data_IF_096477471096
#
_entry.id   IF_096477471096
#
_cell.length_a   1.000
_cell.length_b   1.000
_cell.length_c   1.000
_cell.angle_alpha   90.00
_cell.angle_beta   90.00
_cell.angle_gamma   90.00
#
_symmetry.space_group_name_H-M   'P 1'
#
loop_
_entity.id
_entity.type
_entity.pdbx_description
1 polymer ?
#
# COMPACT_ATOMS: atom_id res chain seq x y z
N UNK A 1 -14.67 0.32 -10.72
CA UNK A 1 -13.63 -1.29 -10.84
C UNK A 1 -15.39 -2.31 -10.63
N UNK A 2 -15.89 -1.87 -9.60
CA UNK A 2 -16.86 -2.85 -8.97
C UNK A 2 -18.29 -2.06 -9.30
N UNK A 3 -18.51 -2.03 -10.43
CA UNK A 3 -20.10 -1.32 -10.52
C UNK A 3 -20.90 -1.99 -11.24
N UNK A 4 -21.93 -2.54 -10.95
CA UNK A 4 -23.06 -2.95 -12.11
C UNK A 4 -23.05 -3.19 -12.99
N UNK A 5 -22.54 -2.04 -13.34
CA UNK A 5 -21.92 -1.92 -14.97
C UNK A 5 -20.46 -2.16 -15.73
N UNK A 6 -20.16 -2.48 -14.94
CA UNK A 6 -18.31 -3.24 -14.98
C UNK A 6 -18.40 -5.01 -15.20
N UNK A 7 -17.40 -5.22 -16.31
CA UNK A 7 -17.24 -6.29 -16.74
C UNK A 7 -17.37 -7.12 -15.59
N UNK A 8 -17.82 -8.33 -15.63
CA UNK A 8 -17.59 -9.28 -14.25
C UNK A 8 -16.12 -9.71 -14.21
N UNK A 9 -15.88 -10.26 -13.61
CA UNK A 9 -14.27 -10.12 -13.10
C UNK A 9 -14.42 -11.65 -13.05
N UNK A 10 -13.27 -12.15 -14.27
CA UNK A 10 -13.19 -14.05 -14.83
C UNK A 10 -13.09 -14.85 -13.58
N UNK A 11 -12.75 -14.29 -12.31
CA UNK A 11 -12.34 -14.90 -11.40
C UNK A 11 -13.30 -15.13 -10.07
N UNK A 12 -13.95 -14.51 -10.47
CA UNK A 12 -15.47 -14.49 -9.08
C UNK A 12 -16.96 -14.88 -9.76
N UNK A 13 -16.44 -15.97 -10.07
CA UNK A 13 -17.56 -17.23 -10.37
C UNK A 13 -19.17 -16.91 -9.25
N UNK A 14 -18.67 -17.13 -8.31
CA UNK A 14 -19.72 -16.24 -6.80
C UNK A 14 -20.31 -14.72 -6.93
N UNK A 15 -20.30 -14.16 -7.82
CA UNK A 15 -20.17 -12.62 -7.96
C UNK A 15 -19.82 -11.84 -6.62
N UNK A 16 -19.21 -12.40 -5.86
CA UNK A 16 -18.74 -12.26 -4.47
C UNK A 16 -18.39 -10.68 -4.25
N UNK A 17 -17.81 -10.36 -5.10
CA UNK A 17 -17.23 -8.56 -5.30
C UNK A 17 -17.90 -7.59 -6.10
N UNK A 18 -19.16 -7.04 -4.89
CA UNK A 18 -19.82 -6.27 -5.11
C UNK A 18 -19.74 -4.78 -4.62
N UNK A 19 -20.16 -3.40 -5.19
CA UNK A 19 -19.50 -2.66 -4.40
C UNK A 19 -19.84 -2.77 -2.96
N UNK A 20 -21.15 -3.26 -2.68
CA UNK A 20 -21.58 -3.05 -1.16
C UNK A 20 -21.41 -4.18 -0.47
N UNK A 21 -20.66 -5.18 -0.90
CA UNK A 21 -19.64 -6.28 -0.28
C UNK A 21 -18.21 -6.04 0.37
N UNK A 22 -17.42 -5.39 -0.56
CA UNK A 22 -16.22 -4.80 -0.22
C UNK A 22 -16.22 -4.31 0.57
N UNK A 23 -15.00 -4.60 1.06
CA UNK A 23 -14.06 -3.87 2.58
C UNK A 23 -12.65 -3.44 1.98
N UNK A 24 -12.34 -2.19 1.86
CA UNK A 24 -10.63 -1.81 1.78
C UNK A 24 -9.72 -1.62 2.70
N UNK A 25 -8.38 -2.81 2.78
CA UNK A 25 -7.79 -2.52 3.33
C UNK A 25 -6.02 -2.12 3.34
N UNK A 26 -5.29 -1.72 4.29
CA UNK A 26 -3.75 -1.56 4.24
C UNK A 26 -3.28 -2.49 5.56
N UNK A 27 -2.00 -2.72 5.34
CA UNK A 27 -1.33 -3.79 6.54
C UNK A 27 -0.43 -2.40 7.04
N UNK A 28 -0.42 -2.06 8.56
CA UNK A 28 0.05 -1.06 9.32
C UNK A 28 0.93 -1.64 9.66
N UNK A 29 2.04 -0.95 9.43
CA UNK A 29 3.42 -1.28 9.65
C UNK A 29 4.63 -1.92 8.83
N UNK A 30 4.09 -2.47 7.62
CA UNK A 30 4.19 -3.57 6.43
C UNK A 30 4.81 -2.71 5.54
N UNK A 31 6.28 -3.33 4.98
CA UNK A 31 7.24 -2.96 4.37
C UNK A 31 8.51 -2.32 4.87
N UNK A 32 9.34 -1.99 3.80
CA UNK A 32 10.44 -0.78 4.06
C UNK A 32 10.04 0.27 4.10
N UNK A 33 9.92 1.36 4.74
CA UNK A 33 10.25 2.90 4.22
C UNK A 33 11.38 3.28 3.23
N UNK A 34 10.62 3.75 2.46
CA UNK A 34 11.70 4.43 1.18
C UNK A 34 12.48 5.69 1.34
N UNK A 35 13.98 5.70 1.16
CA UNK A 35 14.26 7.35 1.55
C UNK A 35 13.37 8.17 0.76
N UNK A 36 13.43 9.17 0.34
CA UNK A 36 13.00 10.46 -0.78
C UNK A 36 13.78 10.47 -1.93
N UNK A 37 15.00 9.75 -2.17
CA UNK A 37 15.69 9.27 -2.77
C UNK A 37 15.44 7.77 -3.37
N UNK A 38 15.08 6.94 -2.98
CA UNK A 38 14.47 5.56 -3.35
C UNK A 38 13.22 5.93 -3.46
N UNK A 39 11.99 6.59 -3.51
CA UNK A 39 10.55 6.75 -3.72
C UNK A 39 11.09 7.61 -5.13
N UNK A 40 12.06 8.70 -5.18
CA UNK A 40 12.09 9.37 -6.97
C UNK A 40 12.28 8.40 -7.77
N UNK A 41 13.49 7.29 -7.38
CA UNK A 41 13.90 6.66 -7.84
C UNK A 41 13.15 5.81 -8.53
N UNK A 42 12.21 5.13 -7.65
CA UNK A 42 11.13 4.27 -8.28
C UNK A 42 10.10 5.29 -9.06
N UNK A 43 9.80 6.14 -8.57
CA UNK A 43 8.80 7.11 -9.63
C UNK A 43 9.34 7.47 -11.31
N UNK A 44 10.30 7.98 -11.40
CA UNK A 44 11.20 8.43 -12.53
C UNK A 44 11.83 6.59 -13.45
N UNK A 45 11.79 5.91 -12.81
CA UNK A 45 12.24 4.41 -13.27
C UNK A 45 11.05 3.88 -14.47
N UNK A 46 11.80 3.84 -15.70
CA UNK A 46 11.11 3.73 -17.32
C UNK A 46 10.61 4.69 -17.86
N UNK A 47 10.89 6.25 -16.99
CA UNK A 47 10.83 7.56 -17.51
C UNK A 47 11.98 7.92 -18.23
N UNK A 48 13.36 7.55 -17.04
CA UNK A 48 14.75 8.54 -17.61
C UNK A 48 15.52 7.29 -17.67
N UNK A 49 16.57 7.42 -18.73
CA UNK A 49 17.41 6.58 -18.77
C UNK A 49 18.86 6.24 -17.45
N UNK A 50 19.43 5.28 -17.04
CA UNK A 50 19.93 5.14 -15.45
C UNK A 50 21.09 6.25 -15.35
N UNK A 51 21.59 6.79 -16.54
CA UNK A 51 22.09 7.98 -16.63
C UNK A 51 21.89 9.38 -16.09
N UNK A 52 20.70 9.94 -16.76
CA UNK A 52 19.93 10.88 -16.29
C UNK A 52 19.45 10.65 -14.76
N UNK A 53 19.30 9.55 -14.09
CA UNK A 53 18.32 8.82 -13.29
C UNK A 53 19.51 9.11 -12.05
N UNK A 54 20.70 8.72 -12.38
CA UNK A 54 21.78 8.76 -11.45
C UNK A 54 22.32 10.41 -11.48
N UNK A 55 22.39 11.05 -12.61
CA UNK A 55 22.78 12.71 -12.27
C UNK A 55 21.39 13.29 -11.16
N UNK A 56 20.31 12.92 -11.45
CA UNK A 56 18.73 13.28 -11.05
C UNK A 56 19.08 13.43 -9.30
N UNK A 57 19.52 11.87 -9.07
CA UNK A 57 19.98 11.36 -7.54
C UNK A 57 21.07 12.08 -6.42
N UNK A 58 21.25 12.47 -7.50
CA UNK A 58 23.46 12.79 -7.15
C UNK A 58 23.35 14.42 -6.95
N UNK A 59 22.50 14.96 -7.64
CA UNK A 59 22.33 17.05 -7.05
C UNK A 59 21.73 17.27 -5.43
N UNK A 60 21.25 16.53 -4.70
CA UNK A 60 20.65 17.39 -3.50
C UNK A 60 21.96 16.47 -2.32
N UNK A 61 22.49 17.19 -1.78
CA UNK A 61 23.47 17.59 -0.87
C UNK A 61 22.60 17.54 0.49
N UNK A 62 21.45 17.15 0.81
CA UNK A 62 20.73 17.10 2.02
C UNK A 62 21.46 16.78 3.18
N UNK A 63 22.03 17.15 3.61
CA UNK A 63 22.63 17.69 5.23
C UNK A 63 21.34 17.18 6.39
N UNK A 64 20.08 16.31 6.21
CA UNK A 64 19.56 15.41 6.68
C UNK A 64 20.13 14.26 7.81
N UNK A 65 19.98 14.45 9.10
CA UNK A 65 20.51 13.90 9.57
C UNK A 65 19.32 11.88 10.00
N UNK A 66 20.13 11.06 10.16
CA UNK A 66 19.64 9.45 10.06
C UNK A 66 18.09 9.07 9.34
N UNK A 67 18.08 9.00 7.95
CA UNK A 67 17.77 7.95 7.33
C UNK A 67 18.09 7.00 7.46
N UNK A 68 17.88 5.87 8.69
CA UNK A 68 18.86 4.58 9.22
C UNK A 68 18.63 3.90 7.91
N UNK A 69 19.11 3.10 7.22
CA UNK A 69 19.20 1.83 6.71
C UNK A 69 18.86 1.13 7.31
N UNK A 70 17.68 0.68 7.24
CA UNK A 70 16.63 -0.70 7.57
C UNK A 70 16.07 -0.02 9.05
N UNK A 71 15.50 1.14 9.66
CA UNK A 71 14.55 1.36 10.23
C UNK A 71 13.05 0.62 10.02
N UNK A 72 13.47 -0.20 10.87
CA UNK A 72 12.13 -1.38 11.06
C UNK A 72 11.35 -0.30 11.75
N UNK A 73 10.05 -0.42 11.08
CA UNK A 73 9.06 0.91 11.75
C UNK A 73 8.79 0.23 13.46
N UNK A 74 8.65 1.11 14.18
CA UNK A 74 8.78 1.35 15.27
C UNK A 74 7.86 -0.34 15.41
N UNK A 75 8.25 -0.99 16.46
CA UNK A 75 7.32 -1.94 17.27
C UNK A 75 6.44 -1.67 17.93
N UNK A 76 5.44 -1.12 17.50
CA UNK A 76 4.37 -0.14 17.79
C UNK A 76 3.45 -1.52 18.02
N UNK A 77 2.18 -1.66 19.21
CA UNK A 77 1.44 -2.70 19.33
C UNK A 77 0.29 -2.58 18.29
N UNK A 78 0.35 -1.61 17.03
CA UNK A 78 -0.15 -2.09 15.58
C UNK A 78 0.25 -2.55 14.18
N UNK A 79 1.81 -3.09 14.74
CA UNK A 79 2.12 -3.38 13.32
C UNK A 79 2.03 -4.72 13.03
N UNK A 80 1.96 -4.55 11.34
CA UNK A 80 1.31 -5.72 10.78
C UNK A 80 0.21 -6.11 10.85
N UNK A 81 -0.79 -4.99 11.43
CA UNK A 81 -2.47 -4.87 11.81
C UNK A 81 -3.17 -4.75 10.71
N UNK A 82 -3.98 -5.08 10.02
CA UNK A 82 -4.98 -4.95 9.02
C UNK A 82 -6.05 -3.56 9.19
N UNK A 83 -5.59 -2.71 8.82
CA UNK A 83 -6.36 -1.27 9.33
C UNK A 83 -7.38 -1.16 7.72
N UNK A 84 -8.49 -0.98 8.33
CA UNK A 84 -9.91 -0.47 7.41
C UNK A 84 -10.19 0.76 6.75
N UNK A 85 -9.86 0.90 5.45
CA UNK A 85 -9.87 2.42 5.08
C UNK A 85 -11.16 2.61 4.97
N UNK A 86 -11.54 4.00 5.57
CA UNK A 86 -12.73 4.84 5.04
C UNK A 86 -12.34 5.02 3.71
N UNK A 87 -13.89 4.55 3.09
CA UNK A 87 -13.74 5.28 1.31
C UNK A 87 -13.70 6.21 1.03
N UNK A 88 -14.77 7.20 2.11
CA UNK A 88 -14.88 8.65 1.89
C UNK A 88 -13.73 9.69 2.07
N UNK A 89 -12.34 9.18 2.29
CA UNK A 89 -11.03 9.77 2.74
C UNK A 89 -10.65 9.71 0.97
N UNK A 90 -9.99 11.05 1.10
CA UNK A 90 -8.76 10.77 -0.17
C UNK A 90 -7.31 10.29 -0.03
N UNK A 91 -6.72 9.57 -1.03
CA UNK A 91 -5.71 8.82 -1.43
C UNK A 91 -4.49 9.62 -0.33
N UNK A 92 -4.29 10.50 -0.59
CA UNK A 92 -3.45 11.62 0.46
C UNK A 92 -4.23 11.65 1.75
N UNK A 93 -5.20 11.89 2.46
CA UNK A 93 -5.32 11.81 3.88
C UNK A 93 -5.11 10.20 4.54
N UNK A 94 -5.27 9.31 3.38
CA UNK A 94 -5.13 8.03 3.92
C UNK A 94 -3.47 7.65 4.08
N UNK A 95 -2.59 8.32 3.21
CA UNK A 95 -1.79 8.61 3.22
C UNK A 95 -0.43 8.93 4.56
N UNK A 96 -0.84 9.85 4.87
CA UNK A 96 -0.95 10.92 5.74
C UNK A 96 -1.12 10.32 6.93
N UNK A 97 -1.91 9.18 7.49
CA UNK A 97 -2.03 8.61 8.65
C UNK A 97 -0.91 7.92 8.82
N UNK A 98 -0.46 8.01 10.54
CA UNK A 98 0.84 8.09 11.13
C UNK A 98 1.02 6.21 11.16
N UNK A 99 -0.18 5.20 11.02
CA UNK A 99 -0.47 4.16 10.76
C UNK A 99 -0.25 3.61 9.21
N UNK A 100 0.08 4.83 8.76
CA UNK A 100 -0.06 4.02 6.75
C UNK A 100 1.72 4.22 7.07
N UNK A 101 1.99 3.50 6.36
CA UNK A 101 3.62 3.47 6.31
C UNK A 101 3.55 3.19 4.64
N UNK A 102 4.33 4.48 3.92
CA UNK A 102 4.23 4.23 2.66
C UNK A 102 5.62 3.16 1.71
N UNK A 103 5.05 2.09 1.89
CA UNK A 103 5.59 1.54 1.24
C UNK A 103 5.49 2.38 -0.48
N UNK A 104 7.04 2.07 -0.76
CA UNK A 104 7.34 2.48 -2.41
C UNK A 104 6.03 2.61 -3.64
N UNK A 105 5.28 1.97 -3.24
CA UNK A 105 3.88 1.65 -4.20
C UNK A 105 2.91 1.37 -3.03
N UNK A 106 2.20 2.61 -2.98
CA UNK A 106 0.56 2.11 -1.83
C UNK A 106 -0.19 0.60 -2.10
N UNK A 107 0.12 -0.13 -1.41
CA UNK A 107 -0.76 -1.62 -1.67
C UNK A 107 -1.93 -1.43 -0.92
N UNK A 108 -3.21 -1.61 -1.22
CA UNK A 108 -4.42 -1.89 -0.74
C UNK A 108 -5.29 -3.12 -1.28
N UNK A 109 -5.31 -3.54 -0.28
CA UNK A 109 -6.59 -5.13 -0.38
C UNK A 109 -8.10 -4.77 -0.44
N UNK A 110 -8.18 -5.36 -1.28
CA UNK A 110 -9.95 -5.38 -1.73
C UNK A 110 -10.50 -6.94 -1.06
N UNK A 111 -11.34 -6.37 0.18
CA UNK A 111 -11.55 -7.76 0.45
C UNK A 111 -13.70 -8.04 0.15
N UNK A 112 -14.38 -9.13 -0.18
CA UNK A 112 -15.27 -9.08 -0.17
C UNK A 112 -15.71 -9.81 1.03
N UNK A 113 -16.81 -9.13 1.88
CA UNK A 113 -17.68 -9.67 3.13
C UNK A 113 -18.45 -10.96 2.65
N UNK A 114 -18.34 -11.23 1.21
CA UNK A 114 -19.42 -12.51 0.93
C UNK A 114 -18.56 -13.83 0.36
N UNK A 115 -17.19 -13.30 0.33
CA UNK A 115 -16.21 -14.29 -0.50
C UNK A 115 -15.95 -15.42 1.14
N UNK A 116 -15.53 -16.33 0.90
CA UNK A 116 -15.49 -17.55 1.82
C UNK A 116 -14.08 -16.88 2.19
N UNK A 117 -13.51 -16.37 1.93
CA UNK A 117 -11.81 -16.09 2.34
C UNK A 117 -11.86 -14.97 3.52
N UNK A 118 -13.03 -14.24 3.72
CA UNK A 118 -13.70 -13.20 4.28
C UNK A 118 -12.97 -13.72 5.83
N UNK A 119 -13.69 -14.66 6.39
CA UNK A 119 -13.17 -15.50 7.69
C UNK A 119 -12.20 -15.65 7.84
N UNK A 120 -11.38 -15.32 7.35
CA UNK A 120 -9.80 -16.26 7.08
C UNK A 120 -8.78 -14.85 7.16
N UNK A 121 -9.36 -13.83 6.39
CA UNK A 121 -8.74 -12.62 6.54
C UNK A 121 -9.08 -11.45 7.52
N UNK A 122 -10.14 -11.84 8.40
CA UNK A 122 -10.44 -11.26 9.21
C UNK A 122 -10.24 -12.33 10.85
N UNK A 123 -9.34 -12.76 10.66
CA UNK A 123 -8.62 -13.62 11.28
C UNK A 123 -7.18 -13.05 11.92
N UNK A 124 -6.92 -12.62 11.10
CA UNK A 124 -5.84 -11.44 11.33
C UNK A 124 -4.83 -12.42 10.89
N UNK A 125 -4.79 -13.70 10.54
CA UNK A 125 -3.30 -14.61 10.73
C UNK A 125 -2.96 -14.85 8.99
N UNK A 126 -3.97 -14.54 8.13
CA UNK A 126 -3.58 -14.38 6.99
C UNK A 126 -2.42 -12.96 6.25
N UNK A 127 -1.02 -13.18 5.87
CA UNK A 127 -0.07 -12.56 4.94
C UNK A 127 -0.09 -13.01 3.91
N UNK A 128 -0.08 -11.70 2.67
CA UNK A 128 -0.02 -11.65 1.49
C UNK A 128 1.08 -12.50 1.48
N UNK A 129 1.52 -13.09 0.22
CA UNK A 129 2.44 -13.86 -0.71
C UNK A 129 3.51 -13.13 -1.12
#
# INVERSE_FOLDING_TARGET
MFSESAMTLPWDSEHAYTREALELYYQAGAGTILSKKGALKYFLEGILDSSALSSVLSEETDKEHHACDGSRPSEGKDHGKWIKVNERKTLLEVLQQKEYIISAIPVFFVVSKKSSFYKEFKSGQWSPP
#
